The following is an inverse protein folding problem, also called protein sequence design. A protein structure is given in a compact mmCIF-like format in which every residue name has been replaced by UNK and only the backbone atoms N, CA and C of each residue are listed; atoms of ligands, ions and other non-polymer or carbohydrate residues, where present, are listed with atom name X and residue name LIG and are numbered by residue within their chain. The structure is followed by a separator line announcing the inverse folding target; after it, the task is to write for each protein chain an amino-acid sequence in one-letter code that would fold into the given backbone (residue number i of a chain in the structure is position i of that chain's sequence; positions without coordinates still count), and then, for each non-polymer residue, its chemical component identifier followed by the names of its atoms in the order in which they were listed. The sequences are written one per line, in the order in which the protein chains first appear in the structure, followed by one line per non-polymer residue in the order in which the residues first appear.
data_IF_712731339615
#
_entry.id   IF_712731339615
#
_cell.length_a   1.000
_cell.length_b   1.000
_cell.length_c   1.000
_cell.angle_alpha   90.00
_cell.angle_beta   90.00
_cell.angle_gamma   90.00
#
_symmetry.space_group_name_H-M   'P 1'
#
loop_
_entity.id
_entity.type
_entity.pdbx_description
1 polymer ?
#
# COMPACT_ATOMS: atom_id res chain seq x y z
N UNK A 1 24.76 1.14 -12.79
CA UNK A 1 23.39 1.33 -13.23
C UNK A 1 21.87 1.16 -12.47
N UNK A 2 20.63 1.51 -12.70
CA UNK A 2 20.13 1.53 -12.13
C UNK A 2 19.13 0.16 -13.05
N UNK A 3 18.86 -0.63 -11.90
CA UNK A 3 18.62 -1.98 -11.99
C UNK A 3 16.90 -2.42 -11.82
N UNK A 4 16.60 -1.74 -10.56
CA UNK A 4 14.79 -1.94 -10.34
C UNK A 4 14.56 -0.71 -10.10
N UNK A 5 13.19 -0.09 -10.02
CA UNK A 5 12.52 0.84 -9.22
C UNK A 5 11.25 1.12 -8.45
N UNK A 6 10.71 1.03 -7.15
CA UNK A 6 9.73 1.29 -6.75
C UNK A 6 9.11 2.77 -6.50
N UNK A 7 7.88 2.72 -6.51
CA UNK A 7 6.75 4.13 -5.94
C UNK A 7 6.37 3.80 -4.98
N UNK A 8 6.35 4.31 -4.07
CA UNK A 8 5.41 4.92 -3.12
C UNK A 8 5.65 6.47 -2.32
N UNK A 9 4.70 6.99 -1.27
CA UNK A 9 4.96 7.98 -0.78
C UNK A 9 5.21 7.83 0.77
N UNK A 10 6.74 7.96 0.97
CA UNK A 10 7.29 8.19 1.53
C UNK A 10 7.81 8.79 2.83
N UNK A 11 7.30 10.13 2.54
CA UNK A 11 7.35 11.36 3.40
C UNK A 11 5.66 11.83 4.03
N UNK A 12 4.80 10.87 3.62
CA UNK A 12 3.47 11.06 3.93
C UNK A 12 2.75 12.16 3.20
N UNK A 13 3.14 13.13 2.65
CA UNK A 13 2.93 14.47 1.91
C UNK A 13 1.39 14.40 0.76
N UNK A 14 1.97 12.62 0.19
CA UNK A 14 0.64 12.45 -0.46
C UNK A 14 0.90 12.41 -2.12
N UNK A 15 2.26 12.38 -2.13
CA UNK A 15 2.77 12.26 -3.63
C UNK A 15 3.78 11.12 -3.95
N UNK A 16 3.75 10.45 -4.96
CA UNK A 16 4.77 9.47 -5.65
C UNK A 16 5.82 9.77 -5.58
N UNK A 17 7.13 9.38 -4.15
CA UNK A 17 8.38 9.06 -3.97
C UNK A 17 8.88 8.08 -5.12
N UNK A 18 9.68 8.31 -5.53
CA UNK A 18 10.96 7.21 -6.18
C UNK A 18 11.82 6.59 -6.01
N UNK A 19 12.55 5.05 -5.19
CA UNK A 19 13.18 4.63 -4.37
C UNK A 19 13.70 3.41 -5.81
N UNK A 20 15.08 3.61 -6.00
CA UNK A 20 15.79 3.44 -7.36
C UNK A 20 16.97 2.03 -6.60
N UNK A 21 16.97 1.00 -6.65
CA UNK A 21 18.42 0.18 -6.87
C UNK A 21 19.45 0.40 -7.81
N UNK A 22 20.70 -0.15 -7.47
CA UNK A 22 21.92 0.29 -8.39
C UNK A 22 22.64 -0.98 -7.79
N UNK A 23 23.18 -1.42 -8.95
CA UNK A 23 24.18 -2.23 -9.47
C UNK A 23 25.63 -2.10 -8.41
N UNK A 24 26.42 -1.09 -8.94
CA UNK A 24 27.29 -0.58 -8.24
C UNK A 24 27.21 0.89 -7.36
N UNK A 25 27.35 0.75 -6.69
CA UNK A 25 27.20 1.61 -5.12
C UNK A 25 25.33 1.65 -4.28
N UNK A 26 25.41 2.68 -4.04
CA UNK A 26 24.52 3.24 -2.95
C UNK A 26 23.56 3.38 -4.18
N UNK A 27 21.70 2.99 -3.11
CA UNK A 27 21.07 2.80 -3.94
C UNK A 27 20.29 4.77 -3.59
N UNK A 28 19.17 4.63 -4.52
CA UNK A 28 18.74 6.24 -4.73
C UNK A 28 17.73 6.13 -4.09
N UNK A 29 17.02 7.51 -3.08
CA UNK A 29 15.81 7.72 -3.27
C UNK A 29 15.57 9.20 -3.43
N UNK A 30 14.27 9.68 -4.03
CA UNK A 30 13.59 10.56 -4.66
C UNK A 30 12.39 11.12 -4.11
N UNK A 31 12.41 12.31 -3.11
CA UNK A 31 11.19 12.47 -3.17
C UNK A 31 10.66 13.92 -4.25
N UNK A 32 8.91 13.65 -4.33
CA UNK A 32 8.36 14.28 -5.51
C UNK A 32 8.02 15.67 -4.46
N UNK A 33 7.61 16.35 -5.24
CA UNK A 33 7.49 18.04 -4.69
C UNK A 33 6.05 18.35 -5.50
N UNK A 34 5.17 17.35 -5.89
CA UNK A 34 3.92 17.72 -6.51
C UNK A 34 3.91 18.41 -7.94
N UNK A 35 5.04 18.74 -8.45
CA UNK A 35 5.17 20.00 -9.32
C UNK A 35 5.60 19.25 -10.80
N UNK A 36 6.15 17.53 -10.47
CA UNK A 36 6.65 16.82 -11.07
C UNK A 36 8.49 17.30 -11.06
N UNK A 37 8.85 17.54 -9.91
CA UNK A 37 10.33 17.94 -9.64
C UNK A 37 10.48 16.60 -8.36
N UNK A 38 11.46 16.10 -9.00
CA UNK A 38 12.16 14.92 -7.77
C UNK A 38 13.52 15.78 -7.21
N UNK A 39 13.34 15.75 -6.14
CA UNK A 39 14.95 15.68 -5.37
C UNK A 39 15.52 14.71 -4.81
N UNK A 40 17.06 14.41 -4.56
CA UNK A 40 17.31 13.55 -4.16
C UNK A 40 17.64 13.66 -2.88
N UNK A 41 17.00 12.89 -1.87
CA UNK A 41 17.12 12.51 -0.79
C UNK A 41 17.88 11.17 0.26
N UNK A 42 18.75 10.86 -0.70
CA UNK A 42 19.44 9.55 -0.47
C UNK A 42 20.25 9.88 0.41
N UNK A 43 21.29 11.15 1.10
CA UNK A 43 21.95 11.33 1.92
C UNK A 43 20.92 12.08 3.06
N UNK A 44 20.96 11.07 4.20
CA UNK A 44 19.89 11.25 5.35
C UNK A 44 18.83 10.17 5.12
N UNK A 45 18.24 9.97 4.23
CA UNK A 45 17.33 9.00 4.53
C UNK A 45 17.03 7.68 5.65
N UNK A 46 18.69 6.83 4.95
CA UNK A 46 19.23 6.41 5.70
C UNK A 46 19.14 5.04 5.04
N UNK A 47 18.81 4.83 3.55
CA UNK A 47 18.45 3.71 2.60
C UNK A 47 20.03 3.99 2.36
N UNK A 48 21.24 4.32 1.83
CA UNK A 48 22.43 4.64 1.65
C UNK A 48 23.42 3.30 1.99
N UNK A 49 22.92 2.59 2.81
CA UNK A 49 23.55 1.23 3.83
C UNK A 49 23.50 0.15 2.44
N UNK A 50 22.86 -0.18 1.55
CA UNK A 50 22.36 -1.27 0.79
C UNK A 50 23.51 -1.21 -0.55
N UNK A 51 24.20 -1.56 -0.81
CA UNK A 51 25.29 -2.07 -2.25
C UNK A 51 24.62 -2.90 -2.97
N UNK A 52 24.82 -2.68 -4.24
CA UNK A 52 24.82 -3.58 -5.39
C UNK A 52 23.73 -4.26 -5.59
N UNK A 53 23.03 -3.50 -5.39
CA UNK A 53 20.87 -3.97 -5.24
C UNK A 53 20.73 -4.52 -6.83
N UNK A 54 20.19 -5.49 -6.95
CA UNK A 54 19.22 -6.19 -8.23
C UNK A 54 18.01 -6.07 -8.27
N UNK A 55 17.05 -5.63 -7.32
CA UNK A 55 15.84 -5.57 -7.34
C UNK A 55 15.55 -4.66 -5.86
N UNK A 56 14.35 -3.71 -5.91
CA UNK A 56 13.74 -3.30 -4.99
C UNK A 56 12.11 -3.62 -4.36
N UNK A 57 11.58 -3.96 -3.21
CA UNK A 57 10.20 -3.65 -3.25
C UNK A 57 9.61 -3.38 -1.99
N UNK A 58 8.84 -2.74 -2.43
CA UNK A 58 7.89 -1.51 -1.01
C UNK A 58 6.72 -2.32 -1.28
N UNK A 59 6.56 -2.34 0.41
CA UNK A 59 4.85 -2.42 0.85
C UNK A 59 5.07 -1.96 2.63
N UNK A 60 4.14 -1.78 3.25
CA UNK A 60 3.81 -1.93 4.53
C UNK A 60 3.79 -3.29 5.07
N UNK A 61 5.33 -3.91 5.27
CA UNK A 61 5.68 -5.52 5.85
C UNK A 61 5.03 -5.48 7.77
N UNK A 62 4.92 -4.16 8.19
CA UNK A 62 4.62 -4.18 9.82
C UNK A 62 3.62 -3.26 9.83
N UNK A 63 2.96 -3.78 8.51
CA UNK A 63 1.22 -2.80 9.40
C UNK A 63 0.77 -1.84 9.99
N UNK A 64 2.32 -0.72 10.22
CA UNK A 64 2.28 0.52 10.77
C UNK A 64 1.83 1.23 9.78
N UNK A 65 1.29 1.67 8.79
CA UNK A 65 0.93 2.56 8.12
C UNK A 65 1.86 3.09 7.32
N UNK A 66 3.16 3.10 7.20
CA UNK A 66 4.22 3.61 6.16
C UNK A 66 4.91 2.35 5.28
N UNK A 67 5.02 2.70 3.96
CA UNK A 67 5.63 2.16 2.93
C UNK A 67 7.31 1.74 3.28
N UNK A 68 7.86 0.07 3.72
CA UNK A 68 9.16 0.01 3.71
C UNK A 68 9.82 -0.33 2.37
N UNK A 69 11.11 -0.56 2.94
CA UNK A 69 11.78 -0.91 1.67
C UNK A 69 12.57 -2.32 1.57
N UNK A 70 12.91 -2.99 0.68
CA UNK A 70 13.41 -4.14 0.88
C UNK A 70 14.02 -4.25 -0.60
N UNK A 71 15.53 -4.10 -0.18
CA UNK A 71 16.57 -4.38 -1.27
C UNK A 71 17.57 -5.72 -1.36
N UNK A 72 17.39 -6.13 -2.44
CA UNK A 72 17.53 -7.34 -2.56
C UNK A 72 19.17 -7.32 -2.93
N UNK A 73 20.53 -7.97 -3.12
CA UNK A 73 21.50 -7.52 -3.77
C UNK A 73 22.65 -8.93 -4.66
N UNK A 74 22.77 -8.65 -5.34
CA UNK A 74 23.36 -9.24 -6.04
C UNK A 74 24.39 -9.85 -5.48
N UNK A 75 25.81 -10.94 -6.03
CA UNK A 75 26.73 -12.12 -5.31
C UNK A 75 27.39 -11.39 -4.40
N UNK A 76 27.67 -9.94 -4.47
CA UNK A 76 28.87 -8.80 -4.10
C UNK A 76 28.03 -7.75 -2.91
N UNK A 77 26.71 -7.90 -3.02
CA UNK A 77 25.92 -6.95 -2.72
C UNK A 77 25.56 -7.08 -0.77
N UNK A 78 25.29 -5.97 -0.46
CA UNK A 78 24.38 -6.62 1.33
C UNK A 78 22.60 -5.65 0.25
N UNK A 79 22.42 -7.27 1.03
CA UNK A 79 20.85 -6.66 0.90
C UNK A 79 19.77 -6.55 2.76
N UNK A 80 18.99 -5.51 1.94
CA UNK A 80 18.58 -5.02 3.41
C UNK A 80 17.19 -4.67 3.26
N UNK A 81 16.37 -4.84 4.93
CA UNK A 81 15.03 -4.83 4.79
C UNK A 81 15.30 -3.44 5.82
N UNK A 82 14.33 -2.26 5.13
CA UNK A 82 14.47 -1.15 6.08
C UNK A 82 12.64 -0.24 6.20
N UNK A 83 12.32 -0.11 7.68
CA UNK A 83 11.30 -0.12 7.96
C UNK A 83 11.53 1.38 7.95
N UNK A 84 10.11 2.03 7.17
CA UNK A 84 10.11 3.98 7.24
C UNK A 84 9.73 4.17 8.48
N UNK A 85 10.14 5.64 8.80
CA UNK A 85 9.67 6.11 10.27
C UNK A 85 8.63 7.17 9.63
N UNK A 86 7.83 7.38 8.88
CA UNK A 86 7.08 7.92 7.95
C UNK A 86 7.26 9.49 8.00
N UNK A 87 8.88 9.81 8.04
CA UNK A 87 9.23 10.95 7.46
C UNK A 87 10.18 11.03 6.63
N UNK A 88 10.44 9.90 5.72
CA UNK A 88 11.35 9.79 4.81
C UNK A 88 12.32 9.62 4.80
N UNK A 89 12.87 8.79 6.33
CA UNK A 89 13.76 8.22 7.08
C UNK A 89 13.49 7.08 7.01
N UNK A 90 14.53 5.94 6.88
CA UNK A 90 14.55 4.63 6.99
C UNK A 90 15.70 4.11 8.30
N UNK A 91 15.31 2.95 9.14
CA UNK A 91 15.55 2.68 10.05
C UNK A 91 15.96 1.16 9.21
N UNK A 92 17.74 0.75 9.20
CA UNK A 92 17.09 -1.11 8.74
C UNK A 92 17.15 -2.17 9.74
N UNK A 93 16.15 -2.70 9.52
CA UNK A 93 15.98 -4.10 10.08
C UNK A 93 16.85 -5.07 10.24
N UNK A 94 17.21 -5.65 11.27
CA UNK A 94 18.05 -6.50 11.20
C UNK A 94 17.72 -8.15 10.80
N UNK A 95 17.00 -8.30 10.20
CA UNK A 95 16.33 -9.01 9.02
C UNK A 95 17.57 -10.22 8.92
N UNK A 96 17.65 -11.23 10.05
CA UNK A 96 18.43 -12.29 9.84
C UNK A 96 18.19 -13.05 8.65
N UNK A 97 17.41 -13.37 8.49
CA UNK A 97 17.06 -14.54 7.28
C UNK A 97 17.51 -13.90 6.07
N UNK A 98 17.48 -12.66 5.46
CA UNK A 98 18.22 -12.35 4.48
C UNK A 98 20.11 -12.76 4.41
N UNK A 99 20.41 -13.05 5.67
CA UNK A 99 21.57 -13.32 5.75
C UNK A 99 22.15 -14.64 5.77
N UNK A 100 20.83 -15.25 6.14
CA UNK A 100 20.79 -16.75 5.68
C UNK A 100 20.66 -17.40 4.15
N UNK A 101 20.23 -16.73 3.02
CA UNK A 101 20.35 -16.76 2.23
C UNK A 101 21.52 -16.55 1.13
N UNK A 102 22.42 -17.41 1.11
CA UNK A 102 23.67 -17.33 1.22
C UNK A 102 23.85 -18.56 -0.18
N UNK A 103 22.86 -19.09 -0.35
CA UNK A 103 22.84 -19.84 -1.69
C UNK A 103 22.03 -19.55 -3.06
N UNK A 104 21.23 -18.44 -2.98
CA UNK A 104 20.91 -17.45 -4.48
C UNK A 104 21.13 -16.29 -4.54
N UNK A 105 21.65 -16.22 -5.82
CA UNK A 105 22.20 -14.76 -5.97
C UNK A 105 20.42 -14.34 -6.44
N UNK A 106 20.30 -13.37 -5.80
CA UNK A 106 18.91 -12.50 -5.74
C UNK A 106 18.88 -11.95 -7.15
N UNK A 107 17.79 -11.86 -8.29
CA UNK A 107 17.82 -11.21 -9.05
C UNK A 107 16.29 -10.17 -8.99
N UNK A 108 15.32 -10.76 -8.70
CA UNK A 108 13.83 -10.09 -8.02
C UNK A 108 13.16 -10.46 -6.94
N UNK A 109 12.69 -9.35 -6.39
CA UNK A 109 11.80 -9.55 -5.06
C UNK A 109 10.80 -9.06 -4.90
N UNK A 110 9.67 -9.54 -4.11
CA UNK A 110 8.31 -9.06 -4.58
C UNK A 110 7.66 -8.76 -2.94
N UNK A 111 6.89 -8.34 -2.51
CA UNK A 111 5.90 -8.28 -1.53
C UNK A 111 4.95 -8.69 -1.96
N UNK A 112 4.18 -9.74 -1.01
CA UNK A 112 2.75 -9.99 -1.51
C UNK A 112 2.18 -11.22 -0.43
N UNK A 113 1.03 -11.12 0.06
CA UNK A 113 0.00 -12.01 1.08
C UNK A 113 -0.03 -13.42 0.27
N UNK A 114 0.86 -14.74 0.25
CA UNK A 114 0.71 -15.91 -0.14
C UNK A 114 -0.83 -16.46 0.74
N UNK A 115 -1.37 -16.47 1.88
CA UNK A 115 -1.99 -17.08 2.67
C UNK A 115 -3.07 -16.27 3.16
N UNK A 116 -3.29 -14.90 2.77
CA UNK A 116 -4.36 -14.49 2.81
C UNK A 116 -4.51 -13.86 4.53
N UNK A 117 -3.54 -13.66 5.28
CA UNK A 117 -3.51 -13.29 6.43
C UNK A 117 -3.10 -11.97 6.90
N UNK A 118 -3.45 -10.91 5.88
CA UNK A 118 -3.31 -9.42 6.35
C UNK A 118 -1.94 -8.89 7.01
N UNK A 119 -0.45 -10.15 6.18
CA UNK A 119 0.94 -9.15 6.66
C UNK A 119 1.10 -9.65 5.12
N UNK A 120 2.35 -9.09 4.84
CA UNK A 120 2.98 -8.85 3.69
C UNK A 120 4.24 -9.87 3.35
N UNK A 121 4.16 -10.96 2.64
CA UNK A 121 5.39 -11.74 3.18
C UNK A 121 6.50 -11.95 1.94
N UNK A 122 7.32 -12.42 1.69
CA UNK A 122 8.72 -11.81 0.68
C UNK A 122 9.03 -13.27 -0.10
N UNK A 123 8.64 -12.92 -1.36
CA UNK A 123 9.50 -13.67 -2.71
C UNK A 123 10.33 -13.53 -2.92
N UNK A 124 11.50 -13.95 -3.34
CA UNK A 124 12.94 -13.64 -4.05
C UNK A 124 13.22 -14.92 -5.25
N UNK A 125 12.99 -14.30 -5.85
CA UNK A 125 13.80 -15.19 -7.49
C UNK A 125 15.18 -14.75 -7.57
N UNK A 126 16.26 -15.85 -8.40
CA UNK A 126 17.70 -15.52 -8.40
C UNK A 126 18.18 -16.63 -9.10
N UNK A 127 19.26 -16.73 -9.30
CA UNK A 127 20.18 -17.69 -9.63
C UNK A 127 20.71 -18.94 -8.50
N UNK A 128 20.46 -20.01 -8.49
CA UNK A 128 21.44 -20.95 -7.26
C UNK A 128 22.56 -20.95 -7.43
N UNK A 129 23.34 -20.70 -5.90
CA UNK A 129 25.06 -20.44 -6.20
C UNK A 129 25.26 -22.05 -6.41
N UNK A 130 24.30 -22.98 -5.91
CA UNK A 130 25.13 -24.65 -6.05
C UNK A 130 23.99 -25.36 -6.75
N UNK A 131 24.50 -26.48 -7.74
CA UNK A 131 23.19 -27.84 -7.33
C UNK A 131 22.31 -28.25 -6.14
N UNK A 132 21.10 -28.34 -6.62
CA UNK A 132 19.88 -28.72 -5.47
C UNK A 132 19.52 -27.39 -4.79
N UNK A 133 19.64 -26.29 -4.96
CA UNK A 133 18.97 -24.78 -4.11
C UNK A 133 18.03 -24.56 -5.27
N UNK A 134 17.01 -24.52 -4.82
CA UNK A 134 15.92 -23.77 -5.31
C UNK A 134 16.47 -21.89 -5.54
N UNK A 135 15.59 -21.81 -6.81
CA UNK A 135 15.28 -20.34 -7.40
C UNK A 135 14.95 -19.38 -7.23
N UNK A 136 14.02 -19.99 -6.09
CA UNK A 136 13.03 -18.79 -5.55
C UNK A 136 13.00 -19.38 -4.20
N UNK A 137 12.94 -18.02 -3.58
CA UNK A 137 12.20 -18.46 -1.65
C UNK A 137 11.04 -17.30 -1.28
N UNK A 138 10.87 -18.00 -0.55
CA UNK A 138 8.92 -17.84 0.10
C UNK A 138 9.78 -17.73 1.26
N UNK A 139 9.24 -16.09 2.37
CA UNK A 139 9.70 -16.10 3.53
C UNK A 139 8.34 -15.30 4.33
N UNK A 140 7.58 -16.29 5.13
CA UNK A 140 6.23 -15.79 5.77
C UNK A 140 6.87 -14.92 6.93
N UNK A 141 5.66 -13.93 7.24
CA UNK A 141 5.80 -12.59 7.76
C UNK A 141 5.26 -13.41 9.16
N UNK A 142 5.48 -13.51 10.63
CA UNK A 142 5.01 -13.95 11.65
C UNK A 142 4.12 -12.94 12.23
N UNK A 143 4.29 -11.89 11.74
CA UNK A 143 2.90 -10.86 12.41
C UNK A 143 3.98 -10.19 13.21
N UNK A 144 4.65 -10.55 13.79
CA UNK A 144 5.49 -9.80 15.05
C UNK A 144 6.97 -9.23 14.44
N UNK A 145 6.87 -8.85 12.99
CA UNK A 145 8.47 -8.35 12.75
C UNK A 145 9.36 -9.27 12.08
N UNK A 146 9.01 -10.90 12.40
CA UNK A 146 9.83 -11.78 11.79
C UNK A 146 9.97 -12.62 10.49
N UNK A 147 10.26 -13.04 10.18
CA UNK A 147 9.71 -13.94 8.88
C UNK A 147 10.69 -14.99 8.60
N UNK A 148 9.77 -16.28 8.42
CA UNK A 148 10.04 -17.67 8.55
C UNK A 148 10.18 -18.23 6.99
N UNK A 149 11.05 -18.87 6.87
CA UNK A 149 11.79 -19.50 5.34
C UNK A 149 10.63 -20.56 4.77
N UNK A 150 9.84 -20.54 4.38
CA UNK A 150 8.65 -21.16 3.69
C UNK A 150 8.83 -21.64 2.94
N UNK A 151 9.87 -21.87 1.95
CA UNK A 151 10.40 -21.54 0.55
C UNK A 151 10.36 -23.60 0.41
N UNK A 152 9.69 -24.34 1.39
CA UNK A 152 9.79 -25.75 1.33
C UNK A 152 8.67 -25.86 0.85
N UNK A 153 7.15 -24.94 0.47
CA UNK A 153 6.10 -25.17 0.14
C UNK A 153 5.73 -24.51 -1.83
N UNK A 154 7.34 -23.95 -2.02
CA UNK A 154 7.01 -24.25 -3.76
C UNK A 154 7.94 -25.32 -4.11
N UNK A 155 7.20 -25.54 -5.39
CA UNK A 155 8.17 -26.64 -6.42
C UNK A 155 9.37 -26.49 -6.68
N UNK A 156 9.97 -27.38 -6.85
CA UNK A 156 11.53 -27.29 -7.61
C UNK A 156 11.56 -27.47 -8.76
N UNK A 157 10.50 -26.93 -9.64
CA UNK A 157 10.71 -26.78 -11.40
C UNK A 157 10.99 -25.72 -12.05
N UNK A 158 11.51 -24.61 -10.94
CA UNK A 158 12.06 -23.43 -11.50
C UNK A 158 13.58 -23.68 -11.70
N UNK A 159 14.14 -23.69 -12.60
CA UNK A 159 16.04 -24.08 -12.46
C UNK A 159 16.64 -22.65 -11.99
N UNK A 160 15.91 -21.45 -12.93
CA UNK A 160 16.54 -20.46 -12.48
C UNK A 160 15.21 -18.77 -12.33
N UNK A 161 15.23 -18.37 -11.55
CA UNK A 161 14.09 -16.74 -11.30
C UNK A 161 14.65 -15.98 -12.13
N UNK A 162 14.23 -15.06 -12.60
CA UNK A 162 15.00 -13.87 -13.34
C UNK A 162 13.56 -12.49 -12.38
N UNK A 163 12.61 -12.88 -13.04
CA UNK A 163 11.27 -11.88 -12.34
C UNK A 163 9.80 -12.85 -12.40
N UNK A 164 9.64 -11.90 -10.68
CA UNK A 164 8.37 -12.26 -10.28
C UNK A 164 7.47 -11.32 -10.87
N UNK A 165 5.99 -11.82 -10.15
CA UNK A 165 5.02 -11.30 -10.66
C UNK A 165 3.61 -11.93 -10.23
N UNK A 166 2.82 -11.21 -8.80
CA UNK A 166 1.77 -12.25 -8.38
C UNK A 166 0.51 -11.41 -8.74
N UNK A 167 -0.22 -12.85 -8.87
CA UNK A 167 -2.20 -11.89 -9.29
C UNK A 167 -2.80 -13.40 -9.54
N UNK A 168 -3.90 -12.99 -8.75
CA UNK A 168 -5.29 -13.87 -8.77
C UNK A 168 -5.22 -14.44 -10.35
N UNK A 169 -4.58 -15.55 -10.70
CA UNK A 169 -5.11 -15.90 -12.02
C UNK A 169 -6.51 -16.61 -12.24
N UNK A 170 -6.65 -17.76 -11.33
CA UNK A 170 -7.99 -18.33 -11.46
C UNK A 170 -9.19 -17.99 -10.56
N UNK A 171 -8.98 -16.78 -10.17
CA UNK A 171 -9.92 -15.98 -9.31
C UNK A 171 -10.69 -17.01 -8.33
N UNK A 172 -9.24 -17.50 -8.10
CA UNK A 172 -10.19 -18.40 -6.84
C UNK A 172 -9.70 -17.55 -5.60
N UNK A 173 -9.55 -16.25 -5.41
CA UNK A 173 -9.08 -15.39 -4.16
C UNK A 173 -7.96 -15.65 -3.27
N UNK A 174 -6.52 -16.22 -3.81
CA UNK A 174 -5.73 -16.28 -3.25
C UNK A 174 -4.16 -15.55 -4.76
N UNK A 175 -3.18 -15.07 -4.55
CA UNK A 175 -2.50 -14.64 -5.19
C UNK A 175 -1.41 -15.78 -5.32
N UNK A 176 -1.62 -15.90 -7.17
CA UNK A 176 -0.67 -17.12 -7.73
C UNK A 176 0.60 -16.25 -8.14
N UNK A 177 1.62 -16.94 -8.18
CA UNK A 177 3.07 -16.79 -8.74
C UNK A 177 3.06 -17.39 -10.16
N UNK A 178 3.71 -15.83 -10.92
CA UNK A 178 4.40 -15.98 -12.52
C UNK A 178 5.88 -15.72 -12.27
N UNK A 179 6.72 -16.72 -12.72
CA UNK A 179 8.16 -16.70 -13.09
C UNK A 179 8.78 -16.82 -14.19
N UNK A 180 9.18 -15.96 -14.61
CA UNK A 180 10.20 -16.15 -15.73
C UNK A 180 11.74 -16.62 -15.56
N UNK A 181 12.10 -17.26 -16.48
CA UNK A 181 13.66 -17.84 -16.32
C UNK A 181 14.79 -17.48 -16.84
N UNK A 182 15.85 -17.45 -16.69
CA UNK A 182 16.66 -17.00 -17.46
C UNK A 182 16.92 -17.50 -19.39
N UNK A 183 15.85 -18.70 -19.81
CA UNK A 183 15.42 -18.94 -21.18
C UNK A 183 14.30 -18.43 -21.46
N UNK A 184 14.07 -17.39 -20.84
CA UNK A 184 12.31 -16.57 -21.30
C UNK A 184 11.26 -17.52 -20.89
N UNK A 185 11.14 -18.63 -20.49
CA UNK A 185 10.37 -19.28 -20.03
C UNK A 185 9.33 -19.07 -19.23
N UNK A 186 8.20 -18.49 -19.15
CA UNK A 186 6.92 -18.12 -18.33
C UNK A 186 6.95 -19.58 -17.03
N UNK A 187 7.07 -19.57 -16.20
CA UNK A 187 6.64 -20.32 -14.93
C UNK A 187 5.10 -19.42 -14.41
N UNK A 188 3.83 -20.79 -14.10
CA UNK A 188 3.03 -19.92 -13.11
C UNK A 188 2.93 -21.22 -11.97
N UNK A 189 2.79 -20.95 -11.12
CA UNK A 189 2.56 -21.72 -9.65
C UNK A 189 1.60 -20.93 -8.98
N UNK A 190 0.63 -22.16 -9.35
CA UNK A 190 -0.76 -21.75 -8.45
C UNK A 190 -0.35 -22.25 -6.78
N UNK A 191 -1.47 -21.04 -6.40
CA UNK A 191 -1.13 -21.40 -5.09
C UNK A 191 -2.57 -22.25 -4.48
N UNK A 192 -2.75 -23.27 -3.29
CA UNK A 192 -4.22 -23.84 -3.55
C UNK A 192 -4.29 -23.94 -1.82
N UNK A 193 -3.86 -23.13 -1.56
CA UNK A 193 -4.01 -23.02 0.03
C UNK A 193 -4.26 -21.50 0.94
N UNK A 194 -4.06 -19.92 -0.11
CA UNK A 194 -3.94 -18.61 0.31
C UNK A 194 -5.74 -18.97 0.39
N UNK A 195 -6.54 -18.74 -0.43
CA UNK A 195 -7.89 -19.24 -0.28
C UNK A 195 -8.79 -19.75 1.13
N UNK A 196 -7.82 -20.27 1.62
CA UNK A 196 -8.77 -21.02 3.22
C UNK A 196 -9.00 -19.69 3.96
N UNK A 197 -8.36 -18.63 3.86
CA UNK A 197 -8.65 -17.20 4.63
C UNK A 197 -9.38 -16.06 3.52
N UNK A 198 -9.77 -15.10 4.33
CA UNK A 198 -10.75 -14.34 3.27
C UNK A 198 -9.98 -13.06 2.66
N UNK A 199 -10.63 -12.70 1.72
CA UNK A 199 -9.49 -12.05 0.85
C UNK A 199 -10.75 -10.52 0.47
N UNK A 200 -10.54 -9.66 -0.15
CA UNK A 200 -10.68 -8.39 -0.59
C UNK A 200 -10.29 -8.08 -1.70
N UNK A 201 -10.47 -8.21 -2.65
CA UNK A 201 -10.04 -7.67 -4.10
C UNK A 201 -10.72 -5.65 -4.28
N UNK A 202 -9.66 -5.15 -4.75
CA UNK A 202 -10.44 -4.17 -4.91
C UNK A 202 -10.02 -3.02 -6.05
N UNK A 203 -10.66 -2.91 -6.92
CA UNK A 203 -10.17 -1.67 -8.17
C UNK A 203 -11.30 -0.24 -7.65
N UNK A 204 -10.08 0.52 -7.99
CA UNK A 204 -10.57 2.22 -7.86
C UNK A 204 -10.69 2.67 -9.55
N UNK A 205 -11.93 3.37 -9.23
CA UNK A 205 -12.58 4.27 -10.40
C UNK A 205 -12.41 5.68 -10.51
N UNK A 206 -11.37 6.03 -10.61
CA UNK A 206 -11.37 8.05 -10.40
C UNK A 206 -12.35 8.82 -11.45
N UNK A 207 -12.80 9.70 -10.94
CA UNK A 207 -13.73 10.31 -11.58
C UNK A 207 -12.75 11.45 -13.04
N UNK A 208 -13.17 11.17 -14.01
CA UNK A 208 -12.51 11.86 -15.07
C UNK A 208 -13.29 13.64 -15.72
N UNK A 209 -14.30 13.74 -15.02
CA UNK A 209 -15.02 14.84 -15.26
C UNK A 209 -14.83 16.24 -14.33
N UNK A 210 -15.01 17.43 -14.12
CA UNK A 210 -14.92 18.36 -13.19
C UNK A 210 -13.72 18.64 -12.76
N UNK A 211 -13.92 19.48 -11.48
CA UNK A 211 -12.28 20.12 -10.97
C UNK A 211 -11.82 18.88 -9.96
N UNK A 212 -12.71 17.60 -9.61
CA UNK A 212 -12.01 16.49 -9.00
C UNK A 212 -11.50 15.46 -9.81
N UNK A 213 -10.88 15.64 -10.92
CA UNK A 213 -10.25 14.70 -11.56
C UNK A 213 -8.89 14.26 -10.99
N UNK A 214 -9.19 13.31 -11.05
CA UNK A 214 -8.66 11.59 -10.97
C UNK A 214 -7.76 10.69 -11.93
N UNK A 215 -6.75 10.03 -12.29
CA UNK A 215 -6.76 9.14 -12.82
C UNK A 215 -7.36 7.81 -13.17
N UNK A 216 -7.97 7.05 -14.06
CA UNK A 216 -9.00 6.31 -14.08
C UNK A 216 -8.85 4.87 -13.13
N UNK A 217 -7.36 4.81 -12.41
CA UNK A 217 -7.47 3.94 -12.14
C UNK A 217 -7.21 3.84 -10.40
N UNK A 218 -6.78 5.09 -10.02
CA UNK A 218 -6.33 5.76 -8.98
C UNK A 218 -5.38 5.60 -8.77
N UNK A 219 -4.44 5.40 -9.33
CA UNK A 219 -2.90 5.21 -9.39
C UNK A 219 -2.38 6.51 -8.59
N UNK A 220 -1.70 6.14 -7.07
CA UNK A 220 -0.97 6.84 -6.46
C UNK A 220 -2.16 7.07 -5.45
N UNK A 221 -3.62 6.67 -5.44
CA UNK A 221 -4.38 7.19 -3.76
C UNK A 221 -3.78 5.77 -3.04
N UNK A 222 -4.32 6.48 -1.75
CA UNK A 222 -3.94 5.39 -0.16
C UNK A 222 -5.09 5.08 -0.21
N UNK A 223 -4.77 3.58 0.21
CA UNK A 223 -6.16 2.73 0.60
C UNK A 223 -5.60 2.13 2.17
N UNK A 224 -6.70 1.89 2.63
CA UNK A 224 -6.47 1.22 4.21
C UNK A 224 -7.84 0.85 4.39
N UNK A 225 -7.58 -0.61 5.55
CA UNK A 225 -8.05 -1.29 5.61
C UNK A 225 -8.21 -1.57 6.69
N UNK A 226 -9.12 -1.66 7.26
CA UNK A 226 -9.29 -1.78 9.04
C UNK A 226 -10.15 -3.30 9.22
N UNK A 227 -10.07 -4.47 10.27
CA UNK A 227 -10.63 -5.33 10.13
C UNK A 227 -10.22 -5.67 11.87
N UNK A 228 -10.84 -5.22 13.02
CA UNK A 228 -10.88 -5.61 14.53
C UNK A 228 -9.56 -5.15 14.48
N UNK A 229 -8.06 -5.76 15.63
CA UNK A 229 -7.30 -5.60 15.10
C UNK A 229 -6.11 -5.10 14.13
N UNK A 230 -6.37 -5.91 13.19
CA UNK A 230 -5.69 -6.00 11.94
C UNK A 230 -5.82 -4.71 11.04
N UNK A 231 -4.81 -3.58 10.66
CA UNK A 231 -4.93 -2.81 9.97
C UNK A 231 -3.96 -3.04 9.08
N UNK A 232 -4.03 -2.53 7.56
CA UNK A 232 -3.01 -2.98 6.07
C UNK A 232 -3.53 -1.46 5.62
N UNK A 233 -1.74 -0.87 5.22
CA UNK A 233 -2.19 0.27 4.00
C UNK A 233 -1.36 -0.34 2.80
N UNK A 234 -2.21 0.48 1.82
CA UNK A 234 -1.43 -0.14 0.52
C UNK A 234 -1.77 1.34 -0.30
N UNK A 235 -0.66 1.69 -0.90
CA UNK A 235 -0.55 2.81 -2.36
C UNK A 235 -0.89 1.94 -3.45
N UNK A 236 -1.69 2.76 -4.37
CA UNK A 236 -2.22 1.61 -5.39
C UNK A 236 -1.12 2.55 -6.59
N UNK A 237 -0.56 1.30 -7.29
CA UNK A 237 -0.08 1.21 -8.23
C UNK A 237 -0.08 0.65 -9.21
N UNK A 238 -1.08 -0.19 -8.94
CA UNK A 238 -1.41 -1.42 -10.54
C UNK A 238 -3.16 -1.27 -10.43
N UNK A 239 -3.67 -1.27 -11.26
CA UNK A 239 -5.42 -1.50 -11.30
C UNK A 239 -6.18 -1.96 -10.67
N UNK A 240 -5.64 -3.26 -10.03
CA UNK A 240 -6.71 -4.17 -8.91
C UNK A 240 -5.33 -4.31 -7.96
N UNK A 241 -5.66 -3.95 -6.46
CA UNK A 241 -4.92 -4.64 -5.64
C UNK A 241 -5.69 -5.77 -4.52
N UNK A 242 -5.02 -6.54 -4.29
CA UNK A 242 -5.30 -7.30 -3.60
C UNK A 242 -5.08 -7.71 -1.11
N UNK A 243 -5.98 -7.84 -0.77
CA UNK A 243 -6.04 -7.71 0.77
C UNK A 243 -6.02 -8.39 1.44
N UNK A 244 -5.54 -9.62 1.82
CA UNK A 244 -5.49 -10.81 2.66
C UNK A 244 -6.52 -9.93 4.21
N UNK A 245 -7.52 -11.20 4.54
CA UNK A 245 -8.43 -10.30 5.82
C UNK A 245 -8.24 -11.73 6.99
N UNK A 246 -7.58 -12.66 6.64
CA UNK A 246 -7.44 -14.02 7.66
C UNK A 246 -8.92 -14.42 7.68
N UNK A 247 -8.72 -14.74 9.09
CA UNK A 247 -10.31 -15.30 9.08
C UNK A 247 -11.60 -14.61 9.25
N UNK A 248 -11.60 -13.18 8.90
CA UNK A 248 -12.03 -12.15 9.24
C UNK A 248 -13.90 -12.15 8.27
N UNK A 249 -14.86 -12.37 8.20
CA UNK A 249 -15.98 -12.03 7.45
C UNK A 249 -16.00 -10.79 7.15
N UNK A 250 -15.65 -9.86 7.21
CA UNK A 250 -15.93 -8.53 6.81
C UNK A 250 -14.49 -7.59 6.98
N UNK A 251 -14.34 -6.50 6.64
CA UNK A 251 -13.87 -5.23 7.05
C UNK A 251 -14.61 -4.51 7.96
N UNK A 252 -13.81 -3.84 8.99
CA UNK A 252 -14.86 -2.59 9.88
C UNK A 252 -14.59 -1.33 9.27
N UNK A 253 -13.87 -0.90 8.37
CA UNK A 253 -14.09 0.22 7.42
C UNK A 253 -12.78 -0.06 6.12
N UNK A 254 -12.89 0.54 5.13
CA UNK A 254 -11.96 0.62 4.01
C UNK A 254 -12.02 2.04 3.37
N UNK A 255 -11.38 3.00 3.78
CA UNK A 255 -10.63 4.33 3.27
C UNK A 255 -9.81 4.53 2.32
N UNK A 256 -10.74 4.59 1.11
CA UNK A 256 -9.59 5.61 0.06
C UNK A 256 -9.68 7.03 0.11
N UNK A 257 -8.26 7.60 0.30
CA UNK A 257 -7.43 8.47 0.06
C UNK A 257 -7.08 8.85 -1.40
N UNK A 258 -8.17 9.64 -1.96
CA UNK A 258 -7.63 9.89 -3.20
C UNK A 258 -6.39 10.77 -3.51
N UNK A 259 -5.30 10.39 -4.84
CA UNK A 259 -5.01 11.55 -4.91
C UNK A 259 -4.82 13.31 -4.88
N UNK A 260 -6.10 13.53 -5.10
CA UNK A 260 -6.38 15.13 -5.09
C UNK A 260 -6.83 15.35 -2.97
N UNK A 261 -6.44 14.35 -2.39
CA UNK A 261 -6.11 14.57 -0.92
C UNK A 261 -7.46 14.13 -0.31
N UNK A 262 -9.22 14.01 -1.39
CA UNK A 262 -10.44 13.77 -0.87
C UNK A 262 -10.47 12.02 -0.14
N UNK A 263 -10.46 11.86 1.07
CA UNK A 263 -11.10 10.41 1.57
C UNK A 263 -12.36 10.01 1.32
N UNK A 264 -12.60 8.65 1.09
CA UNK A 264 -13.33 7.90 1.03
C UNK A 264 -13.49 6.94 1.47
N UNK A 265 -14.73 7.02 2.71
CA UNK A 265 -14.73 5.56 3.33
C UNK A 265 -16.19 4.50 2.96
N UNK A 266 -15.93 3.85 2.83
CA UNK A 266 -16.50 2.41 2.84
C UNK A 266 -16.73 1.75 4.00
N UNK A 267 -18.25 1.59 4.28
CA UNK A 267 -17.95 0.81 5.92
C UNK A 267 -18.67 -0.56 5.90
N UNK A 268 -18.11 -1.71 6.60
CA UNK A 268 -18.50 -3.05 6.43
C UNK A 268 -18.31 -4.13 4.96
N UNK A 269 -17.36 -3.35 4.36
CA UNK A 269 -17.41 -4.43 3.05
C UNK A 269 -17.12 -5.61 3.35
N UNK A 270 -17.93 -6.70 2.81
CA UNK A 270 -17.92 -7.76 3.20
C UNK A 270 -16.42 -8.83 2.37
N UNK A 271 -16.22 -9.49 2.89
CA UNK A 271 -15.05 -10.53 2.06
C UNK A 271 -15.54 -11.49 0.93
N UNK A 272 -14.13 -11.88 0.48
CA UNK A 272 -14.65 -13.08 -0.73
C UNK A 272 -15.20 -12.16 -1.77
N UNK A 273 -14.86 -11.37 -2.46
CA UNK A 273 -15.35 -10.45 -3.32
C UNK A 273 -14.30 -9.54 -4.16
N UNK A 274 -14.79 -9.37 -5.83
CA UNK A 274 -14.44 -7.77 -5.98
C UNK A 274 -14.87 -6.91 -5.71
N UNK A 275 -14.37 -6.14 -5.57
CA UNK A 275 -15.07 -5.02 -4.95
C UNK A 275 -14.54 -3.17 -6.02
N UNK A 276 -15.31 -2.98 -6.52
CA UNK A 276 -15.62 -1.49 -7.39
C UNK A 276 -15.69 -0.48 -6.51
N UNK A 277 -14.63 0.33 -6.23
CA UNK A 277 -14.86 1.66 -5.43
C UNK A 277 -15.01 2.77 -6.29
N UNK A 278 -16.04 3.28 -6.67
CA UNK A 278 -16.50 4.76 -7.63
C UNK A 278 -15.93 5.73 -6.94
N UNK A 279 -14.71 7.22 -7.66
CA UNK A 279 -14.80 7.84 -6.81
C UNK A 279 -15.83 8.63 -6.85
N UNK A 280 -16.62 9.44 -5.40
CA UNK A 280 -17.53 9.99 -5.60
C UNK A 280 -17.35 11.79 -5.15
N UNK A 281 -17.97 12.55 -6.19
CA UNK A 281 -17.65 13.79 -6.18
C UNK A 281 -18.44 13.97 -4.33
N UNK A 282 -17.29 14.71 -3.79
CA UNK A 282 -17.79 15.13 -2.28
C UNK A 282 -18.07 16.59 -2.27
N UNK A 283 -19.06 17.33 -2.05
CA UNK A 283 -19.36 18.75 -2.05
C UNK A 283 -18.20 19.35 -1.31
N UNK A 284 -17.82 20.75 -1.08
CA UNK A 284 -16.90 21.56 -0.17
C UNK A 284 -17.11 21.28 1.17
N UNK A 285 -18.11 20.99 1.80
CA UNK A 285 -18.74 20.91 2.88
C UNK A 285 -18.65 19.33 3.54
N UNK A 286 -17.71 19.50 4.93
CA UNK A 286 -17.63 18.61 5.88
C UNK A 286 -19.22 18.09 6.53
N UNK A 287 -19.84 17.08 6.24
CA UNK A 287 -20.82 16.74 6.61
C UNK A 287 -20.60 15.51 7.73
N UNK A 288 -21.24 15.59 9.31
CA UNK A 288 -21.20 14.90 10.62
C UNK A 288 -22.40 14.04 10.51
N UNK A 289 -21.89 12.43 10.27
CA UNK A 289 -23.02 11.31 10.27
C UNK A 289 -22.67 10.73 11.95
N UNK A 290 -23.90 10.50 12.18
CA UNK A 290 -23.17 9.74 13.61
C UNK A 290 -24.43 8.83 13.57
N UNK A 291 -23.96 7.64 14.24
CA UNK A 291 -24.53 6.53 14.91
C UNK A 291 -26.17 6.44 15.61
N UNK A 292 -27.50 6.77 15.05
CA UNK A 292 -28.51 6.61 15.82
C UNK A 292 -28.81 5.21 16.31
N UNK A 293 -28.41 3.93 16.41
CA UNK A 293 -28.70 2.60 16.88
C UNK A 293 -29.08 1.90 15.68
N UNK A 294 -29.35 2.43 14.82
CA UNK A 294 -29.76 1.40 13.44
C UNK A 294 -28.79 1.79 11.97
N UNK A 295 -28.59 3.04 11.72
CA UNK A 295 -27.67 3.42 10.89
C UNK A 295 -26.99 5.12 11.08
N UNK A 296 -26.41 5.21 10.11
CA UNK A 296 -25.95 6.27 10.30
C UNK A 296 -26.46 7.55 9.99
N UNK A 297 -27.02 8.57 10.42
CA UNK A 297 -27.92 9.98 10.36
C UNK A 297 -27.04 10.97 10.01
N UNK A 298 -27.26 12.05 9.19
CA UNK A 298 -26.89 13.13 8.89
C UNK A 298 -26.88 14.09 10.08
N UNK A 299 -26.44 14.74 11.02
CA UNK A 299 -26.60 15.37 12.06
C UNK A 299 -25.79 16.77 12.00
N UNK A 300 -24.95 17.30 11.27
CA UNK A 300 -24.19 18.78 10.86
C UNK A 300 -23.84 19.01 10.12
N UNK A 301 -23.47 20.20 9.11
CA UNK A 301 -22.41 20.44 8.45
C UNK A 301 -21.49 21.14 9.17
N UNK A 302 -20.26 20.75 9.22
CA UNK A 302 -19.25 21.23 9.60
C UNK A 302 -18.88 22.33 9.36
N UNK A 303 -19.03 22.53 8.07
CA UNK A 303 -18.26 24.11 7.62
C UNK A 303 -19.26 25.18 7.32
N UNK A 304 -20.27 25.07 7.81
CA UNK A 304 -21.60 25.80 7.75
C UNK A 304 -21.46 27.36 7.43
N UNK A 305 -20.34 27.47 8.08
CA UNK A 305 -20.09 29.05 8.56
C UNK A 305 -18.82 29.38 6.98
N UNK A 306 -18.37 28.46 6.81
CA UNK A 306 -16.82 28.83 5.74
C UNK A 306 -17.56 29.17 4.47
N UNK A 307 -17.30 30.47 4.09
CA UNK A 307 -17.57 30.61 2.66
C UNK A 307 -16.06 30.84 1.58
N UNK A 308 -15.28 29.84 2.24
CA UNK A 308 -14.12 29.71 1.66
C UNK A 308 -14.19 29.57 -0.05
N UNK A 309 -13.86 30.64 -0.13
CA UNK A 309 -13.52 30.79 -2.18
C UNK A 309 -14.96 30.92 -2.75
N UNK A 310 -16.34 31.92 -1.82
CA UNK A 310 -17.02 31.85 -2.69
C UNK A 310 -16.63 33.36 -2.84
N UNK A 311 -17.39 33.83 -4.47
CA UNK A 311 -17.48 35.27 -4.78
C UNK A 311 -18.25 35.82 -4.49
N UNK A 312 -17.51 36.94 -3.89
CA UNK A 312 -18.18 37.76 -3.10
C UNK A 312 -18.85 39.13 -3.79
N UNK A 313 -18.51 38.66 -5.29
CA UNK A 313 -19.26 40.02 -5.70
C UNK A 313 -19.47 39.25 -7.07
N UNK A 314 -19.85 39.74 -8.41
CA UNK A 314 -20.26 39.94 -9.97
C UNK A 314 -19.02 39.00 -10.75
N UNK A 315 -19.54 37.62 -11.52
CA UNK A 315 -18.04 36.69 -11.85
C UNK A 315 -18.20 37.36 -12.94
N UNK A 316 -16.41 38.42 -13.57
CA UNK A 316 -15.69 38.52 -14.42
C UNK A 316 -16.06 39.99 -14.01
N UNK A 317 -16.00 41.00 -13.01
CA UNK A 317 -15.01 42.09 -12.16
C UNK A 317 -13.94 41.38 -11.32
N UNK A 318 -12.98 42.22 -11.02
CA UNK A 318 -12.19 42.49 -9.65
C UNK A 318 -12.75 41.06 -8.44
N UNK A 319 -12.82 40.15 -8.52
CA UNK A 319 -14.24 39.40 -7.52
C UNK A 319 -13.25 39.24 -6.47
N UNK A 320 -13.43 39.83 -5.12
CA UNK A 320 -13.13 39.14 -4.00
C UNK A 320 -14.19 37.89 -3.52
N UNK A 321 -12.72 37.10 -2.96
CA UNK A 321 -13.43 35.62 -2.49
C UNK A 321 -13.87 36.28 -0.89
N UNK A 322 -14.34 35.29 -0.57
CA UNK A 322 -14.48 34.76 1.26
C UNK A 322 -13.17 34.56 1.45
N UNK A 323 -12.20 34.90 2.63
CA UNK A 323 -11.50 34.32 3.26
C UNK A 323 -11.70 33.61 4.11
N UNK A 324 -10.77 32.13 4.09
CA UNK A 324 -10.91 31.21 5.24
C UNK A 324 -11.35 31.92 6.85
N UNK A 325 -12.42 31.08 7.35
CA UNK A 325 -12.91 31.83 9.01
C UNK A 325 -11.84 30.93 9.49
N UNK A 326 -11.23 31.69 10.68
CA UNK A 326 -10.47 30.35 11.35
C UNK A 326 -10.86 29.45 11.99
N UNK A 327 -10.99 28.37 11.95
CA UNK A 327 -11.85 27.11 12.72
C UNK A 327 -11.50 26.99 13.79
N UNK A 328 -12.28 27.77 15.07
CA UNK A 328 -12.56 27.49 16.24
C UNK A 328 -13.55 26.25 16.44
N UNK A 329 -13.88 25.08 15.51
CA UNK A 329 -15.17 24.15 15.92
C UNK A 329 -15.11 23.34 16.99
N UNK A 330 -16.04 24.06 17.85
CA UNK A 330 -16.52 22.28 18.65
C UNK A 330 -17.81 22.50 18.55
N UNK A 331 -18.14 21.07 17.34
CA UNK A 331 -19.39 20.33 17.42
C UNK A 331 -20.44 20.25 18.72
N UNK A 332 -21.26 20.50 19.16
CA UNK A 332 -22.04 19.59 20.31
C UNK A 332 -23.02 18.81 19.92
N UNK A 333 -22.81 17.45 19.83
CA UNK A 333 -23.65 16.35 19.57
C UNK A 333 -24.28 16.09 20.77
N UNK A 334 -25.62 16.11 20.66
CA UNK A 334 -26.61 15.55 22.15
C UNK A 334 -26.27 14.33 22.62
N UNK A 335 -26.31 13.52 23.64
CA UNK A 335 -26.66 12.03 24.04
C UNK A 335 -27.97 11.40 23.08
N UNK A 336 -28.96 12.40 23.10
CA UNK A 336 -29.90 11.76 22.73
C UNK A 336 -29.80 11.56 21.11
N UNK A 337 -28.87 12.29 20.04
CA UNK A 337 -28.55 11.65 19.18
C UNK A 337 -27.64 10.83 18.47
N UNK A 338 -26.88 10.36 19.68
CA UNK A 338 -25.72 9.36 19.40
C UNK A 338 -25.62 8.02 19.96
N UNK A 339 -25.98 7.11 19.55
CA UNK A 339 -26.50 5.68 20.40
C UNK A 339 -24.80 5.01 20.54
N UNK A 340 -24.37 4.72 21.32
CA UNK A 340 -23.19 3.35 21.18
C UNK A 340 -23.91 2.59 20.82
N UNK A 341 -22.67 2.05 19.81
CA UNK A 341 -22.39 0.66 19.35
C UNK A 341 -21.12 -0.12 19.88
N UNK A 342 -21.26 -1.19 20.66
CA UNK A 342 -20.72 -1.89 21.27
C UNK A 342 -19.76 -1.26 22.56
N UNK A 343 -20.34 -0.47 22.97
CA UNK A 343 -19.87 0.14 24.64
C UNK A 343 -19.12 1.59 23.63
N UNK A 344 -18.75 1.94 22.62
CA UNK A 344 -18.29 2.93 21.45
C UNK A 344 -19.27 3.88 21.54
N UNK A 345 -18.49 5.59 20.63
CA UNK A 345 -19.39 6.04 19.97
C UNK A 345 -18.78 6.18 18.90
N UNK A 346 -19.30 5.91 17.88
CA UNK A 346 -18.88 5.92 16.31
C UNK A 346 -19.19 7.52 15.64
N UNK A 347 -18.36 8.13 15.16
CA UNK A 347 -18.04 9.34 13.99
C UNK A 347 -18.23 9.47 13.08
N UNK A 348 -18.20 9.65 11.74
CA UNK A 348 -18.16 9.10 10.53
C UNK A 348 -18.25 11.00 10.06
#
# INVERSE_FOLDING_TARGET
NCTDAGFADFDEDGDLDLVMSHDEGSNFLFSNDRHGRFTDQTSGSGLGQSEGSQAVAVADYNNDGFNDVLFVSGAHGKSGLYANNGDGTFRQDPAAWLKAMVDLVPKDAAFFDFDNDGFQDVLISGSPVSGGAKSIRLYHNDSKGGFMDASALLPASVASGVQLETTDFDKDGDLDIFVSDLKGKLHLLQNEGGNLNHYLTLKLVGLRDGNSKNNHFGIGAKVEIRSGELYQMKVITEPVIHFGLGSRLKADVMRVTWTNGVAQNRFFPGTDQDLLELQSLKGSCVLLYIWDGERYVFSKDMMWRSALGMPLGIMGANTAYAPADPSKEYLKISGEEMKMQDGKYIIQ
#
